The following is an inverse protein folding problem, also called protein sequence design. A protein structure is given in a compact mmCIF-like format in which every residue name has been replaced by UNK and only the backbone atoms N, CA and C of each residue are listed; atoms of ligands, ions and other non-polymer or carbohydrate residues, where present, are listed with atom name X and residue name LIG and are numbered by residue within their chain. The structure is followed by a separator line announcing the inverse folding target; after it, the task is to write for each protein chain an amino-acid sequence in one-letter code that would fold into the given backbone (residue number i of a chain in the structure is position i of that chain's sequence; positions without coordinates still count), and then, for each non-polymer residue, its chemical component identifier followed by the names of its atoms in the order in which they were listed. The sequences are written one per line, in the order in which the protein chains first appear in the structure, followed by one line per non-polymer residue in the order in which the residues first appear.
data_IF_471554855674
#
_entry.id   IF_471554855674
#
_cell.length_a   1.000
_cell.length_b   1.000
_cell.length_c   1.000
_cell.angle_alpha   90.00
_cell.angle_beta   90.00
_cell.angle_gamma   90.00
#
_symmetry.space_group_name_H-M   'P 1'
#
loop_
_entity.id
_entity.type
_entity.pdbx_description
1 polymer ?
#
# COMPACT_ATOMS: atom_id res chain seq x y z
N UNK A 1 16.63 5.76 -26.79
CA UNK A 1 16.58 4.43 -26.80
C UNK A 1 15.12 4.23 -25.48
N UNK A 2 14.05 3.60 -25.79
CA UNK A 2 13.49 2.90 -25.04
C UNK A 2 13.77 1.76 -24.08
N UNK A 3 13.71 1.20 -23.09
CA UNK A 3 13.70 0.36 -22.69
C UNK A 3 15.34 0.19 -21.94
N UNK A 4 16.44 1.32 -21.96
CA UNK A 4 17.56 1.13 -21.62
C UNK A 4 17.59 0.50 -19.78
N UNK A 5 18.87 -0.05 -19.40
CA UNK A 5 19.08 -0.33 -17.95
C UNK A 5 18.74 0.83 -16.96
N UNK A 6 19.52 2.18 -17.42
CA UNK A 6 19.32 3.43 -16.80
C UNK A 6 17.87 3.80 -17.30
N UNK A 7 17.08 3.72 -17.99
CA UNK A 7 15.48 3.97 -18.09
C UNK A 7 14.69 3.15 -16.80
N UNK A 8 14.77 1.93 -16.62
CA UNK A 8 14.47 1.01 -15.84
C UNK A 8 14.56 1.10 -14.28
N UNK A 9 15.91 0.93 -14.12
CA UNK A 9 16.23 1.64 -12.87
C UNK A 9 15.45 3.15 -12.17
N UNK A 10 15.78 3.69 -13.53
CA UNK A 10 14.61 5.62 -13.07
C UNK A 10 13.36 5.14 -12.93
N UNK A 11 12.97 3.80 -13.43
CA UNK A 11 11.28 3.98 -13.33
C UNK A 11 10.94 3.50 -12.16
N UNK A 12 11.80 2.88 -11.45
CA UNK A 12 11.61 1.62 -10.38
C UNK A 12 11.96 2.64 -8.91
N UNK A 13 13.32 3.34 -9.14
CA UNK A 13 12.80 4.38 -8.42
C UNK A 13 11.93 5.26 -8.35
N UNK A 14 11.34 6.26 -9.32
CA UNK A 14 9.99 6.46 -9.63
C UNK A 14 8.96 6.20 -8.91
N UNK A 15 8.67 4.92 -9.36
CA UNK A 15 7.44 3.89 -8.92
C UNK A 15 7.57 3.87 -6.81
N UNK A 16 8.83 3.57 -6.28
CA UNK A 16 8.97 4.03 -5.32
C UNK A 16 8.08 5.03 -4.53
N UNK A 17 8.85 6.04 -5.18
CA UNK A 17 8.40 7.51 -4.35
C UNK A 17 6.96 7.64 -4.92
N UNK A 18 6.56 7.36 -5.87
CA UNK A 18 5.04 7.59 -6.59
C UNK A 18 4.33 6.98 -5.60
N UNK A 19 4.50 5.58 -5.06
CA UNK A 19 3.06 5.30 -4.00
C UNK A 19 3.45 6.01 -3.33
N UNK A 20 3.98 6.08 -2.37
CA UNK A 20 4.66 6.84 -1.20
C UNK A 20 3.90 7.96 -0.60
N UNK A 21 3.92 9.01 -1.94
CA UNK A 21 3.26 9.76 -2.34
C UNK A 21 2.01 9.73 -2.35
N UNK A 22 1.07 8.60 -3.38
CA UNK A 22 -0.45 8.20 -3.33
C UNK A 22 -0.46 7.76 -1.69
N UNK A 23 0.00 6.63 -1.07
CA UNK A 23 -0.18 6.59 0.09
C UNK A 23 -0.55 7.48 1.23
N UNK A 24 0.39 8.80 1.01
CA UNK A 24 0.37 10.10 1.67
C UNK A 24 -1.15 11.13 1.20
N UNK A 25 -1.57 11.38 -0.28
CA UNK A 25 -2.43 11.45 -0.56
C UNK A 25 -3.79 10.47 -0.02
N UNK A 26 -4.05 9.74 -0.11
CA UNK A 26 -5.01 8.41 0.68
C UNK A 26 -5.32 8.55 1.87
N UNK A 27 -4.58 8.96 2.58
CA UNK A 27 -4.52 9.08 3.99
C UNK A 27 -5.42 10.86 4.06
N UNK A 28 -4.72 11.75 3.39
CA UNK A 28 -4.86 13.02 3.13
C UNK A 28 -6.36 12.98 2.71
N UNK A 29 -6.96 12.45 1.73
CA UNK A 29 -8.28 12.32 1.14
C UNK A 29 -8.96 11.86 2.22
N UNK A 30 -8.69 10.68 2.78
CA UNK A 30 -10.09 9.77 4.25
C UNK A 30 -9.79 10.78 5.40
N UNK A 31 -8.89 11.74 5.49
CA UNK A 31 -9.35 12.76 6.78
C UNK A 31 -9.68 14.02 6.28
N UNK A 32 -10.00 14.19 5.17
CA UNK A 32 -10.28 15.45 4.35
C UNK A 32 -11.01 15.39 3.33
N UNK A 33 -12.28 14.31 3.40
CA UNK A 33 -13.04 14.23 2.03
C UNK A 33 -13.16 15.42 1.19
N UNK A 34 -13.07 15.44 -0.01
CA UNK A 34 -13.30 16.62 -0.93
C UNK A 34 -15.46 16.59 -0.66
N UNK A 35 -15.61 18.17 -0.40
CA UNK A 35 -16.91 18.65 -0.01
C UNK A 35 -17.83 17.76 -1.14
N UNK A 36 -19.47 16.45 -0.58
CA UNK A 36 -19.74 16.49 -1.48
C UNK A 36 -19.32 14.65 -1.80
N UNK A 37 -18.15 14.71 -1.01
CA UNK A 37 -17.62 13.08 -1.75
C UNK A 37 -17.12 12.31 -0.58
N UNK A 38 -17.94 12.52 0.23
CA UNK A 38 -17.46 11.84 1.91
C UNK A 38 -17.81 10.63 1.65
N UNK A 39 -18.96 10.18 1.17
CA UNK A 39 -19.54 9.11 1.10
C UNK A 39 -18.86 8.38 0.11
N UNK A 40 -18.17 8.75 -0.66
CA UNK A 40 -17.43 7.87 -2.25
C UNK A 40 -15.98 7.71 -1.53
N UNK A 41 -15.39 8.72 -1.07
CA UNK A 41 -13.81 8.36 -0.66
C UNK A 41 -14.33 7.47 0.73
N UNK A 42 -15.18 7.28 1.91
CA UNK A 42 -14.99 6.22 2.96
C UNK A 42 -15.17 4.86 2.30
N UNK A 43 -16.10 4.88 0.96
CA UNK A 43 -16.64 3.47 0.43
C UNK A 43 -15.32 3.30 -0.10
N UNK A 44 -14.91 4.03 -1.07
CA UNK A 44 -13.34 3.41 -1.70
C UNK A 44 -12.58 2.86 -0.99
N UNK A 45 -12.01 3.97 0.20
CA UNK A 45 -10.51 3.17 1.34
C UNK A 45 -11.08 2.43 1.99
N UNK A 46 -12.65 2.32 2.20
CA UNK A 46 -12.63 0.74 3.32
C UNK A 46 -13.10 -0.64 2.10
N UNK A 47 -13.17 -0.28 0.86
CA UNK A 47 -13.55 -1.58 0.47
C UNK A 47 -11.69 -1.98 -0.38
N UNK A 48 -11.35 -1.08 -0.44
CA UNK A 48 -9.86 -1.24 -1.03
C UNK A 48 -8.80 -1.74 0.18
N UNK A 49 -8.84 -1.16 1.23
CA UNK A 49 -7.85 -1.41 2.67
C UNK A 49 -7.49 -3.29 3.22
N UNK A 50 -7.90 -3.67 2.92
CA UNK A 50 -7.18 -5.29 2.49
C UNK A 50 -6.27 -5.61 1.35
N UNK A 51 -6.96 -5.06 0.63
CA UNK A 51 -6.04 -5.48 -0.94
C UNK A 51 -4.78 -4.32 -0.92
N UNK A 52 -4.99 -2.79 -0.18
CA UNK A 52 -3.67 -2.27 0.10
C UNK A 52 -2.89 -2.94 1.19
N UNK A 53 -3.18 -3.27 2.00
CA UNK A 53 -2.15 -3.54 3.09
C UNK A 53 -1.92 -4.45 2.73
N UNK A 54 -2.30 -5.42 1.64
CA UNK A 54 -1.66 -6.87 1.22
C UNK A 54 -0.14 -6.28 0.15
N UNK A 55 -0.97 -5.27 -0.61
CA UNK A 55 0.24 -4.90 -1.38
C UNK A 55 1.29 -4.23 -0.36
N UNK A 56 1.09 -3.42 0.65
CA UNK A 56 2.05 -2.71 1.16
C UNK A 56 2.65 -3.74 2.32
N UNK A 57 2.24 -4.90 2.53
CA UNK A 57 2.88 -6.23 3.31
C UNK A 57 3.64 -6.90 2.54
N UNK A 58 3.71 -7.32 0.69
CA UNK A 58 4.55 -7.30 0.10
C UNK A 58 5.86 -6.96 -0.05
N UNK A 59 5.51 -5.03 -0.11
CA UNK A 59 6.57 -3.95 -0.38
C UNK A 59 7.58 -4.43 1.23
N UNK A 60 6.65 -4.19 2.23
CA UNK A 60 7.29 -4.82 3.20
C UNK A 60 8.59 -5.92 3.08
N UNK A 61 8.15 -6.77 2.55
CA UNK A 61 9.26 -7.99 2.26
C UNK A 61 9.41 -7.93 0.97
N UNK A 62 9.94 -6.89 0.76
CA UNK A 62 10.92 -6.53 -0.67
C UNK A 62 10.28 -6.96 -2.28
N UNK A 63 8.87 -6.72 -2.31
CA UNK A 63 8.88 -7.22 -3.43
C UNK A 63 9.16 -6.12 -4.10
N UNK A 64 8.87 -5.85 -5.44
CA UNK A 64 8.70 -4.69 -5.98
C UNK A 64 8.24 -4.09 -6.40
N UNK A 65 7.29 -2.11 -6.76
CA UNK A 65 6.37 -1.71 -6.91
C UNK A 65 5.52 -1.69 -8.16
N UNK A 66 4.46 -2.58 -8.20
CA UNK A 66 3.50 -3.05 -8.84
C UNK A 66 3.76 -4.07 -9.88
N UNK A 67 5.02 -5.34 -8.77
CA UNK A 67 4.34 -6.60 -8.97
C UNK A 67 3.25 -6.78 -9.01
N UNK A 68 2.82 -8.08 -10.02
CA UNK A 68 1.13 -8.98 -9.87
C UNK A 68 1.12 -9.15 -8.56
N UNK A 69 0.58 -8.73 -7.47
CA UNK A 69 -0.33 -9.13 -6.36
C UNK A 69 -1.58 -10.02 -6.74
N UNK A 70 -1.72 -10.51 -8.05
CA UNK A 70 -3.11 -11.12 -8.11
C UNK A 70 -2.31 -12.64 -8.74
N UNK A 71 -2.97 -13.60 -8.72
CA UNK A 71 -3.29 -14.70 -8.76
C UNK A 71 -2.72 -15.14 -10.12
N UNK A 72 -2.00 -16.91 -9.96
CA UNK A 72 -1.97 -17.87 -10.60
C UNK A 72 -1.41 -17.38 -12.31
N UNK A 73 -0.42 -16.61 -12.60
CA UNK A 73 -0.21 -16.79 -13.97
C UNK A 73 1.18 -17.75 -14.09
N UNK A 74 0.70 -18.98 -14.79
CA UNK A 74 2.08 -19.75 -15.32
C UNK A 74 2.84 -18.75 -16.20
N UNK A 75 4.02 -18.55 -15.94
CA UNK A 75 5.40 -18.35 -16.61
C UNK A 75 5.52 -16.88 -17.13
N UNK A 76 5.99 -16.14 -16.35
CA UNK A 76 6.73 -15.05 -16.45
C UNK A 76 8.05 -14.92 -15.64
N UNK A 77 8.77 -14.60 -16.36
CA UNK A 77 10.75 -14.47 -15.71
C UNK A 77 10.22 -14.15 -14.56
N UNK A 78 10.70 -15.17 -13.21
CA UNK A 78 11.19 -14.12 -11.81
C UNK A 78 12.16 -13.16 -11.72
N UNK A 79 11.87 -11.75 -12.16
CA UNK A 79 12.60 -10.91 -11.95
C UNK A 79 13.26 -10.03 -10.79
N UNK A 80 14.90 -10.59 -10.30
CA UNK A 80 15.09 -10.50 -9.13
C UNK A 80 15.16 -9.08 -8.29
N UNK A 81 14.74 -8.22 -9.08
CA UNK A 81 14.38 -7.21 -8.73
C UNK A 81 13.69 -7.28 -7.31
N UNK A 82 14.21 -5.97 -6.31
CA UNK A 82 13.73 -5.89 -4.93
C UNK A 82 13.79 -4.44 -4.96
N UNK A 83 12.50 -4.20 -4.33
CA UNK A 83 12.49 -2.88 -3.83
C UNK A 83 13.36 -2.47 -2.71
N UNK A 84 13.73 -1.27 -2.60
CA UNK A 84 14.98 -0.54 -1.90
C UNK A 84 14.50 -0.23 -0.80
N UNK A 85 15.74 -0.62 0.32
CA UNK A 85 15.49 -0.63 1.44
C UNK A 85 15.37 0.31 2.14
N UNK A 86 15.44 1.80 1.76
CA UNK A 86 14.54 2.53 2.41
C UNK A 86 13.05 2.68 1.65
N UNK A 87 12.98 2.41 0.82
CA UNK A 87 11.09 2.09 0.40
C UNK A 87 10.70 1.30 1.39
N UNK A 88 11.03 0.02 1.56
CA UNK A 88 10.59 -1.15 2.72
C UNK A 88 10.60 -0.57 4.13
N UNK A 89 11.04 0.52 4.25
CA UNK A 89 11.49 0.87 5.62
C UNK A 89 10.29 2.09 6.21
N UNK A 90 10.72 2.91 4.76
CA UNK A 90 9.35 4.09 4.84
C UNK A 90 8.00 3.64 4.62
N UNK A 91 7.24 2.61 3.72
CA UNK A 91 6.42 1.76 3.82
C UNK A 91 6.10 1.16 5.51
N UNK A 92 6.80 0.57 5.45
CA UNK A 92 6.44 -0.03 6.58
C UNK A 92 6.08 0.77 7.81
N UNK A 93 7.23 1.96 7.94
CA UNK A 93 6.65 2.73 9.22
C UNK A 93 5.30 3.89 9.08
N UNK A 94 4.71 4.30 7.58
CA UNK A 94 3.65 4.37 7.13
C UNK A 94 2.24 3.78 7.64
N UNK A 95 2.57 2.63 7.24
CA UNK A 95 1.78 1.66 7.33
C UNK A 95 1.03 1.16 8.92
N UNK A 96 2.12 0.97 9.77
CA UNK A 96 2.19 0.97 10.91
C UNK A 96 2.20 2.12 11.64
N UNK A 97 2.28 3.76 11.18
CA UNK A 97 1.61 5.27 11.80
C UNK A 97 0.64 5.37 11.55
N UNK A 98 0.18 5.28 10.63
CA UNK A 98 -1.03 5.97 9.93
C UNK A 98 -1.76 4.99 8.96
N UNK A 99 -1.71 4.38 8.33
CA UNK A 99 -2.56 3.92 7.39
C UNK A 99 -3.41 2.90 7.97
N UNK A 100 -2.90 2.06 9.14
CA UNK A 100 -3.76 1.00 9.72
C UNK A 100 -4.79 1.90 10.92
N UNK A 101 -4.55 3.06 11.34
CA UNK A 101 -5.13 3.69 12.56
C UNK A 101 -6.06 4.58 11.33
N UNK A 102 -6.23 4.88 10.05
CA UNK A 102 -6.96 5.47 9.50
C UNK A 102 -7.89 4.54 8.90
N UNK A 103 -7.91 3.20 8.37
CA UNK A 103 -8.82 1.76 8.32
C UNK A 103 -9.23 1.76 9.26
N UNK A 104 -9.13 1.37 10.79
CA UNK A 104 -9.90 1.43 11.96
C UNK A 104 -10.31 2.12 11.78
N UNK A 105 -10.01 3.57 11.88
CA UNK A 105 -11.02 4.41 11.93
C UNK A 105 -12.58 4.63 10.56
N UNK A 106 -11.88 4.01 10.09
CA UNK A 106 -13.04 3.77 8.17
C UNK A 106 -13.76 2.77 8.82
N UNK A 107 -13.85 2.05 10.32
CA UNK A 107 -14.77 0.71 10.86
C UNK A 107 -13.98 -0.59 9.86
N UNK A 108 -12.79 -0.73 9.49
CA UNK A 108 -12.55 -1.65 8.50
C UNK A 108 -12.29 -2.84 9.61
N UNK A 109 -12.92 -4.13 9.69
CA UNK A 109 -12.75 -4.77 10.34
C UNK A 109 -11.68 -5.96 10.43
N UNK A 110 -10.74 -6.76 11.39
CA UNK A 110 -10.25 -7.64 11.74
C UNK A 110 -8.63 -7.09 11.20
N UNK A 111 -8.41 -5.31 11.80
CA UNK A 111 -7.69 -4.82 11.74
C UNK A 111 -6.79 -3.89 13.03
N UNK A 112 -7.69 -4.56 13.61
CA UNK A 112 -7.38 -4.22 15.47
C UNK A 112 -6.46 -5.24 15.77
N UNK A 113 -5.63 -4.69 16.94
CA UNK A 113 -4.70 -5.44 17.90
C UNK A 113 -5.04 -6.54 18.45
N UNK A 114 -4.44 -7.69 18.45
CA UNK A 114 -5.21 -8.98 18.70
C UNK A 114 -5.23 -8.85 20.56
N UNK A 115 -5.21 -7.78 21.24
CA UNK A 115 -5.12 -7.68 22.75
C UNK A 115 -6.69 -7.23 22.77
N UNK A 116 -7.25 -6.51 21.72
CA UNK A 116 -8.63 -5.98 21.66
C UNK A 116 -9.83 -6.89 21.47
N UNK A 117 -9.11 -7.89 20.73
CA UNK A 117 -10.20 -9.29 19.91
C UNK A 117 -10.66 -10.04 21.39
N UNK A 118 -9.39 -10.12 21.93
CA UNK A 118 -9.94 -10.74 23.26
C UNK A 118 -10.84 -10.45 24.47
N UNK A 119 -10.85 -9.11 23.91
CA UNK A 119 -12.05 -8.38 25.48
C UNK A 119 -13.22 -8.47 24.97
N UNK A 120 -13.98 -8.76 23.48
CA UNK A 120 -15.17 -8.82 23.33
C UNK A 120 -15.98 -10.36 23.27
N UNK A 121 -14.78 -11.84 23.83
CA UNK A 121 -15.56 -13.03 24.34
C UNK A 121 -15.38 -12.96 26.20
#
# INVERSE_FOLDING_TARGET
MAGSQAGECQSYAYSEKTFLLSLKTMVYNMRRPPKYFEDFVNGHFFSCAHDLLKACNAYKNGAPVASLVRGNVKGGEVSNERCSESFKKEVGAFVDTLLLKEFILLGVLGLEPEEEIALRY
#
